data_IF_419611664244
#
_entry.id   IF_419611664244
#
_cell.length_a   1.000
_cell.length_b   1.000
_cell.length_c   1.000
_cell.angle_alpha   90.00
_cell.angle_beta   90.00
_cell.angle_gamma   90.00
#
_symmetry.space_group_name_H-M   'P 1'
#
loop_
_entity.id
_entity.type
_entity.pdbx_description
1 polymer ?
#
# COMPACT_ATOMS: atom_id res chain seq x y z
N UNK A 1 -5.85 -19.18 -7.86
CA UNK A 1 -6.05 -18.63 -6.91
C UNK A 1 -7.26 -18.65 -6.02
N UNK A 2 -7.47 -19.04 -4.76
CA UNK A 2 -9.12 -19.07 -4.18
C UNK A 2 -8.17 -17.79 -2.77
N UNK A 3 -9.05 -16.93 -2.98
CA UNK A 3 -8.84 -15.89 -2.32
C UNK A 3 -9.61 -15.21 -1.41
N UNK A 4 -9.71 -15.22 -0.05
CA UNK A 4 -10.79 -14.07 0.70
C UNK A 4 -9.48 -12.73 1.82
N UNK A 5 -10.36 -12.10 1.43
CA UNK A 5 -10.05 -10.78 2.09
C UNK A 5 -10.79 -10.52 3.13
N UNK A 6 -10.71 -10.39 4.32
CA UNK A 6 -10.76 -9.81 5.79
C UNK A 6 -11.01 -9.06 6.03
N UNK A 7 -12.35 -8.19 5.75
CA UNK A 7 -12.25 -6.66 6.27
C UNK A 7 -12.23 -6.42 4.63
N UNK A 8 -13.16 -6.11 4.14
CA UNK A 8 -13.41 -4.97 3.21
C UNK A 8 -13.53 -3.36 3.42
N UNK A 9 -13.01 -2.79 4.35
CA UNK A 9 -12.47 -1.20 4.30
C UNK A 9 -12.01 -1.03 2.92
N UNK A 10 -11.51 0.51 2.75
CA UNK A 10 -11.28 0.85 1.82
C UNK A 10 -9.72 0.67 0.87
N UNK A 11 -9.11 -0.19 1.46
CA UNK A 11 -7.70 -0.91 1.50
C UNK A 11 -8.15 -1.85 1.21
N UNK A 12 -9.23 -3.22 1.61
CA UNK A 12 -9.39 -4.30 1.46
C UNK A 12 -10.70 -4.18 -0.07
N UNK A 13 -10.84 -3.40 -0.12
CA UNK A 13 -11.86 -2.97 -1.64
C UNK A 13 -10.89 -2.92 -2.67
N UNK A 14 -9.66 -1.65 -2.40
CA UNK A 14 -8.82 -1.59 -3.41
C UNK A 14 -7.81 -2.71 -3.84
N UNK A 15 -8.00 -3.76 -2.61
CA UNK A 15 -6.77 -4.83 -3.30
C UNK A 15 -8.17 -6.02 -3.69
N UNK A 16 -9.39 -5.80 -3.38
CA UNK A 16 -10.58 -6.31 -4.45
C UNK A 16 -10.60 -6.21 -5.70
N UNK A 17 -10.78 -4.59 -6.17
CA UNK A 17 -10.81 -3.88 -7.51
C UNK A 17 -9.54 -4.30 -8.63
N UNK A 18 -8.55 -4.35 -7.97
CA UNK A 18 -7.04 -4.75 -8.68
C UNK A 18 -7.61 -6.58 -8.75
N UNK A 19 -7.28 -7.18 -8.02
CA UNK A 19 -7.59 -8.67 -8.09
C UNK A 19 -8.47 -8.51 -9.34
N UNK A 20 -9.56 -8.09 -9.12
CA UNK A 20 -10.90 -8.11 -10.49
C UNK A 20 -10.55 -7.58 -11.32
N UNK A 21 -9.39 -6.50 -11.87
CA UNK A 21 -9.44 -5.94 -12.84
C UNK A 21 -8.36 -6.73 -13.50
N UNK A 22 -7.62 -7.57 -12.99
CA UNK A 22 -6.43 -8.49 -13.11
C UNK A 22 -6.61 -9.82 -13.23
N UNK A 23 -8.29 -10.05 -13.00
CA UNK A 23 -8.50 -11.37 -13.22
C UNK A 23 -7.60 -12.35 -12.19
N UNK A 24 -6.86 -11.93 -11.41
CA UNK A 24 -5.86 -12.82 -11.06
C UNK A 24 -6.66 -14.18 -9.73
N UNK A 25 -7.73 -14.07 -9.69
CA UNK A 25 -8.18 -14.91 -8.56
C UNK A 25 -8.80 -16.49 -9.16
N UNK A 26 -9.35 -17.48 -8.78
CA UNK A 26 -10.56 -18.38 -9.17
C UNK A 26 -11.61 -18.02 -8.68
N UNK A 27 -11.53 -18.13 -7.16
CA UNK A 27 -12.50 -17.21 -6.23
C UNK A 27 -12.08 -16.65 -5.34
N UNK A 28 -12.82 -15.43 -5.06
CA UNK A 28 -12.64 -14.08 -4.40
C UNK A 28 -13.95 -13.93 -3.11
N UNK A 29 -13.63 -14.27 -2.15
CA UNK A 29 -14.38 -14.23 -0.99
C UNK A 29 -14.07 -12.69 0.00
N UNK A 30 -15.01 -11.88 0.23
CA UNK A 30 -15.22 -10.54 0.80
C UNK A 30 -15.93 -10.51 2.07
N UNK A 31 -15.31 -10.12 2.92
CA UNK A 31 -15.84 -10.33 4.41
C UNK A 31 -15.88 -8.78 4.72
N UNK A 32 -17.47 -8.54 5.18
CA UNK A 32 -17.55 -7.14 5.87
C UNK A 32 -19.12 -7.54 6.76
N UNK A 33 -18.98 -6.92 7.64
CA UNK A 33 -19.85 -6.89 9.22
C UNK A 33 -21.26 -5.96 8.09
N UNK A 34 -21.05 -5.32 7.84
CA UNK A 34 -22.65 -4.54 6.90
C UNK A 34 -22.36 -4.79 5.15
N UNK A 35 -23.16 -6.47 4.80
CA UNK A 35 -23.16 -6.62 3.19
C UNK A 35 -24.04 -5.82 1.93
N UNK A 36 -24.19 -4.57 2.40
CA UNK A 36 -24.95 -3.68 1.87
C UNK A 36 -24.13 -2.85 0.91
N UNK A 37 -22.69 -2.49 1.75
CA UNK A 37 -21.64 -1.92 1.52
C UNK A 37 -21.00 -2.62 0.02
N UNK A 38 -21.48 -4.16 -0.05
CA UNK A 38 -20.81 -5.34 -0.78
C UNK A 38 -21.57 -5.38 -2.24
N UNK A 39 -22.98 -4.86 -2.10
CA UNK A 39 -24.14 -5.17 -2.64
C UNK A 39 -23.79 -5.55 -4.12
N UNK A 40 -22.99 -4.04 -5.05
CA UNK A 40 -22.53 -4.31 -6.25
C UNK A 40 -21.52 -5.50 -6.47
N UNK A 41 -20.64 -6.10 -5.32
CA UNK A 41 -19.47 -6.59 -5.89
C UNK A 41 -20.26 -8.10 -6.32
N UNK A 42 -21.48 -8.54 -5.93
CA UNK A 42 -22.18 -9.91 -6.72
C UNK A 42 -21.93 -9.73 -7.99
N UNK A 43 -21.91 -9.04 -8.85
CA UNK A 43 -22.08 -9.22 -10.08
C UNK A 43 -20.76 -9.48 -10.67
N UNK A 44 -19.60 -9.56 -9.99
CA UNK A 44 -18.62 -10.02 -10.36
C UNK A 44 -18.51 -11.58 -10.33
N UNK A 45 -17.91 -12.27 -11.14
CA UNK A 45 -17.65 -13.93 -11.44
C UNK A 45 -17.26 -14.05 -10.66
N UNK A 46 -17.58 -15.52 -9.85
CA UNK A 46 -16.73 -15.95 -8.15
C UNK A 46 -16.37 -14.78 -7.73
N UNK A 47 -16.98 -14.46 -7.14
CA UNK A 47 -16.93 -12.96 -6.40
C UNK A 47 -18.23 -13.74 -5.02
N UNK A 48 -17.83 -13.87 -3.65
CA UNK A 48 -18.70 -14.04 -2.42
C UNK A 48 -18.49 -12.87 -1.56
N UNK A 49 -19.62 -12.65 -1.13
CA UNK A 49 -19.79 -11.64 -0.05
C UNK A 49 -20.37 -12.69 1.12
N UNK A 50 -19.70 -12.52 2.61
CA UNK A 50 -20.34 -13.08 3.46
C UNK A 50 -19.71 -12.07 5.08
N UNK A 51 -20.80 -12.30 5.65
CA UNK A 51 -20.52 -12.11 7.25
C UNK A 51 -19.54 -12.85 8.35
N UNK A 52 -19.42 -14.01 7.42
CA UNK A 52 -18.56 -14.87 8.30
C UNK A 52 -17.75 -15.40 7.89
N UNK A 53 -16.36 -15.43 8.60
CA UNK A 53 -14.92 -15.10 8.31
C UNK A 53 -14.46 -16.86 8.57
N UNK A 54 -14.98 -17.58 9.18
CA UNK A 54 -14.59 -18.99 9.25
C UNK A 54 -14.89 -19.79 7.44
N UNK A 55 -16.29 -19.19 7.21
CA UNK A 55 -17.40 -19.50 6.01
C UNK A 55 -15.61 -19.49 4.77
N UNK A 56 -15.75 -17.78 5.04
CA UNK A 56 -14.50 -17.32 3.79
C UNK A 56 -13.03 -17.91 4.02
N UNK A 57 -12.29 -18.23 5.10
CA UNK A 57 -11.36 -18.75 5.12
C UNK A 57 -11.23 -20.41 4.55
N UNK A 58 -12.36 -21.25 4.72
CA UNK A 58 -12.75 -22.86 4.75
C UNK A 58 -12.76 -22.82 2.99
N UNK A 59 -13.22 -22.08 2.63
CA UNK A 59 -13.43 -21.68 0.49
C UNK A 59 -11.77 -21.20 0.47
N UNK A 60 -10.92 -20.44 0.83
CA UNK A 60 -10.01 -20.16 0.65
C UNK A 60 -8.50 -20.54 0.90
N UNK A 61 -7.56 -20.34 0.16
CA UNK A 61 -6.36 -20.97 0.41
C UNK A 61 -5.34 -19.46 0.81
N UNK A 62 -5.51 -18.31 0.56
CA UNK A 62 -4.97 -17.49 0.55
C UNK A 62 -6.04 -16.64 1.38
N UNK A 63 -5.40 -15.49 2.66
CA UNK A 63 -6.30 -14.93 3.54
C UNK A 63 -5.20 -13.53 3.68
N UNK A 64 -6.20 -12.42 2.98
CA UNK A 64 -5.42 -11.24 3.06
C UNK A 64 -6.48 -10.64 3.99
N UNK A 65 -5.76 -10.04 5.05
CA UNK A 65 -6.07 -9.34 6.35
C UNK A 65 -6.04 -7.69 5.90
N UNK A 66 -7.28 -6.75 5.91
CA UNK A 66 -7.45 -5.98 5.90
C UNK A 66 -8.42 -5.45 7.01
N UNK A 67 -8.18 -5.22 7.69
CA UNK A 67 -9.00 -4.83 9.40
C UNK A 67 -8.37 -4.16 9.71
N UNK A 68 -8.93 -3.37 10.88
CA UNK A 68 -8.04 -2.52 11.94
C UNK A 68 -7.43 -3.01 13.04
N UNK A 69 -6.34 -2.81 13.26
CA UNK A 69 -5.67 -3.36 14.43
C UNK A 69 -6.04 -3.91 15.73
N UNK A 70 -7.04 -3.37 15.89
CA UNK A 70 -8.19 -3.52 17.23
C UNK A 70 -8.80 -4.44 16.90
N UNK A 71 -9.11 -4.94 15.88
CA UNK A 71 -10.34 -6.38 15.49
C UNK A 71 -9.28 -7.72 15.23
N UNK A 72 -7.90 -7.31 14.91
CA UNK A 72 -6.97 -8.56 14.35
C UNK A 72 -7.10 -9.53 15.12
N UNK A 73 -6.80 -9.17 16.29
CA UNK A 73 -6.90 -10.51 17.34
C UNK A 73 -7.83 -11.34 17.93
N UNK A 74 -9.25 -10.92 17.14
CA UNK A 74 -10.19 -11.76 17.63
C UNK A 74 -10.55 -12.32 16.33
N UNK A 75 -10.23 -11.67 15.68
CA UNK A 75 -10.61 -12.07 14.03
C UNK A 75 -9.34 -13.49 13.70
N UNK A 76 -7.88 -13.27 14.32
CA UNK A 76 -7.45 -14.75 14.33
C UNK A 76 -7.99 -15.76 14.98
N UNK A 77 -8.28 -15.59 16.59
CA UNK A 77 -8.82 -16.31 17.49
C UNK A 77 -10.36 -16.86 16.99
N UNK A 78 -10.90 -16.06 16.59
CA UNK A 78 -12.13 -16.97 15.66
C UNK A 78 -11.99 -17.66 14.58
N UNK A 79 -10.84 -17.58 13.71
CA UNK A 79 -10.74 -18.70 12.24
C UNK A 79 -9.70 -19.73 12.82
N UNK A 80 -9.30 -19.57 13.71
CA UNK A 80 -7.87 -20.24 14.63
C UNK A 80 -8.46 -21.83 14.01
N UNK A 81 -9.70 -22.30 14.66
CA UNK A 81 -10.02 -23.84 14.14
C UNK A 81 -10.71 -24.36 13.15
N UNK A 82 -10.36 -23.49 12.37
CA UNK A 82 -10.89 -23.60 10.72
C UNK A 82 -9.31 -23.44 9.63
N UNK A 83 -8.32 -22.55 10.40
CA UNK A 83 -7.05 -22.86 9.91
C UNK A 83 -6.68 -24.18 9.15
N UNK A 84 -5.48 -24.32 8.15
CA UNK A 84 -5.00 -25.85 8.24
C UNK A 84 -3.53 -25.18 7.27
N UNK A 85 -2.98 -26.02 7.18
CA UNK A 85 -1.40 -26.50 6.77
C UNK A 85 -1.40 -25.50 4.81
N UNK A 86 -2.64 -25.68 4.50
CA UNK A 86 -2.76 -24.96 2.98
C UNK A 86 -2.44 -23.74 2.96
N UNK A 87 -3.54 -22.73 4.14
CA UNK A 87 -3.72 -21.12 4.54
C UNK A 87 -2.31 -20.58 4.08
N UNK A 88 -1.94 -19.71 3.48
CA UNK A 88 -0.79 -18.75 3.34
C UNK A 88 -1.81 -17.29 4.08
N UNK A 89 -1.17 -16.98 5.06
CA UNK A 89 -1.39 -15.41 6.15
C UNK A 89 -1.20 -14.18 5.25
N UNK A 90 -1.51 -13.27 4.57
CA UNK A 90 -1.17 -12.42 4.53
C UNK A 90 -2.00 -10.95 4.82
N UNK A 91 -1.02 -10.54 5.62
CA UNK A 91 -1.04 -9.25 6.59
C UNK A 91 -0.96 -7.92 6.34
N UNK A 92 -2.08 -7.40 5.90
CA UNK A 92 -1.91 -5.39 5.83
C UNK A 92 -1.81 -4.75 6.76
N UNK A 93 -2.00 -5.21 8.39
CA UNK A 93 -1.88 -4.55 9.24
C UNK A 93 -0.94 -3.97 9.96
N UNK A 94 -0.74 -2.30 9.74
CA UNK A 94 0.06 -1.52 10.84
C UNK A 94 0.60 -1.89 11.76
N UNK A 95 1.28 -1.83 11.74
CA UNK A 95 2.27 -1.91 13.28
C UNK A 95 2.03 -3.42 14.22
N UNK A 96 1.69 -4.23 13.50
CA UNK A 96 0.98 -5.99 13.58
C UNK A 96 2.36 -6.77 13.42
N UNK A 97 3.44 -7.01 14.33
CA UNK A 97 4.33 -7.82 13.86
C UNK A 97 3.93 -9.17 13.50
N UNK A 98 4.85 -10.04 12.73
CA UNK A 98 4.67 -11.25 12.42
C UNK A 98 4.93 -12.56 13.81
N UNK A 99 6.00 -11.91 14.77
CA UNK A 99 5.89 -12.38 16.30
C UNK A 99 4.03 -12.61 16.66
N UNK A 100 3.71 -11.39 17.04
CA UNK A 100 2.55 -11.13 17.64
C UNK A 100 1.60 -12.11 16.60
N UNK A 101 1.54 -12.68 15.24
CA UNK A 101 0.61 -13.36 15.06
C UNK A 101 1.42 -15.09 15.13
N UNK A 102 2.63 -15.75 15.09
CA UNK A 102 2.97 -16.62 15.85
C UNK A 102 2.58 -16.86 17.03
N UNK A 103 2.62 -15.96 17.92
CA UNK A 103 2.41 -16.01 19.30
C UNK A 103 0.22 -16.56 19.31
N UNK A 104 -0.10 -16.55 18.31
CA UNK A 104 -1.28 -16.40 18.47
C UNK A 104 -2.23 -17.77 17.91
N UNK A 105 -1.39 -17.98 16.77
CA UNK A 105 -2.19 -19.17 15.66
C UNK A 105 -0.45 -20.13 15.56
N UNK A 106 0.63 -20.02 16.07
CA UNK A 106 1.70 -20.62 15.69
C UNK A 106 2.56 -20.62 14.38
N UNK A 107 3.76 -21.27 14.85
CA UNK A 107 4.88 -20.73 13.94
C UNK A 107 5.02 -21.99 12.46
N UNK A 108 3.94 -22.39 12.46
CA UNK A 108 3.62 -23.26 11.59
C UNK A 108 3.55 -22.86 10.61
N UNK A 109 2.31 -22.08 10.32
CA UNK A 109 1.73 -21.11 9.38
C UNK A 109 2.90 -20.28 8.29
N UNK A 110 2.18 -20.29 6.84
CA UNK A 110 3.03 -19.23 5.98
C UNK A 110 2.65 -17.59 6.49
N UNK A 111 3.38 -16.89 7.07
CA UNK A 111 3.03 -15.57 7.51
C UNK A 111 3.13 -14.59 6.84
N UNK A 112 2.80 -13.47 5.96
CA UNK A 112 3.73 -12.53 5.37
C UNK A 112 2.93 -11.31 5.51
N UNK A 113 3.67 -10.15 5.27
CA UNK A 113 3.41 -8.79 6.22
C UNK A 113 3.41 -8.21 4.26
N UNK A 114 2.70 -7.49 4.06
CA UNK A 114 2.43 -6.80 3.37
C UNK A 114 1.89 -5.47 3.32
N UNK A 115 2.76 -4.39 2.89
CA UNK A 115 2.24 -2.55 3.40
C UNK A 115 2.08 -2.37 1.65
N UNK A 116 1.02 -2.12 1.34
CA UNK A 116 0.85 -1.67 0.11
C UNK A 116 -0.10 -0.23 0.38
N UNK A 117 -0.09 0.54 -0.57
CA UNK A 117 -1.07 2.11 -0.61
C UNK A 117 -2.23 2.09 -1.26
N UNK A 118 -3.34 3.52 -1.24
CA UNK A 118 -4.15 3.29 -1.92
C UNK A 118 -4.10 3.47 -3.30
N UNK A 119 -3.07 3.73 -4.13
CA UNK A 119 -2.69 3.49 -5.25
C UNK A 119 -2.99 1.78 -5.77
N UNK A 120 -2.95 1.30 -5.35
CA UNK A 120 -3.36 -0.69 -5.69
C UNK A 120 -4.84 -0.74 -5.94
N UNK A 121 -5.50 0.53 -5.79
CA UNK A 121 -6.83 0.53 -6.55
C UNK A 121 -6.74 0.87 -8.26
N UNK A 122 -5.38 1.74 -8.54
CA UNK A 122 -4.96 2.10 -10.11
C UNK A 122 -3.80 1.31 -10.72
N UNK A 123 -3.39 0.09 -10.07
CA UNK A 123 -2.49 -0.76 -10.46
C UNK A 123 -0.72 -0.49 -10.50
N UNK A 124 -0.79 0.63 -9.72
CA UNK A 124 0.43 1.85 -9.14
C UNK A 124 0.66 1.60 -7.20
N UNK A 125 0.41 0.64 -6.76
CA UNK A 125 0.54 0.65 -5.90
C UNK A 125 2.28 -0.15 -5.48
N UNK A 126 3.16 1.03 -4.83
CA UNK A 126 4.50 0.22 -4.51
C UNK A 126 4.07 -0.65 -2.78
N UNK A 127 4.26 -2.14 -3.12
CA UNK A 127 4.18 -2.95 -1.57
C UNK A 127 5.23 -3.34 -1.28
N UNK A 128 5.84 -3.25 0.12
CA UNK A 128 6.71 -3.91 0.78
C UNK A 128 6.31 -4.83 0.66
N UNK A 129 7.30 -6.00 1.58
CA UNK A 129 6.77 -7.48 1.71
C UNK A 129 7.61 -8.41 2.54
N UNK A 130 7.18 -8.98 3.95
CA UNK A 130 8.15 -9.41 4.53
C UNK A 130 7.49 -10.72 4.88
N UNK A 131 8.51 -12.02 5.21
CA UNK A 131 7.97 -12.68 5.83
C UNK A 131 8.42 -13.58 6.99
N UNK A 132 7.72 -14.66 7.55
CA UNK A 132 8.26 -15.93 8.64
C UNK A 132 9.52 -17.00 7.72
N UNK A 133 9.67 -17.65 8.41
CA UNK A 133 10.66 -18.80 8.34
C UNK A 133 9.69 -19.53 7.45
N UNK A 134 8.74 -20.07 7.48
CA UNK A 134 7.55 -20.92 6.74
C UNK A 134 7.27 -19.99 5.57
N UNK A 135 7.05 -19.34 5.78
CA UNK A 135 6.56 -18.03 4.78
C UNK A 135 7.46 -17.66 3.52
N UNK A 136 8.93 -17.56 4.05
CA UNK A 136 9.36 -17.30 2.75
C UNK A 136 9.37 -18.02 1.51
N UNK A 137 9.06 -19.22 1.50
CA UNK A 137 8.99 -20.40 0.33
C UNK A 137 7.38 -19.95 -0.48
N UNK A 138 6.43 -18.91 0.40
CA UNK A 138 5.51 -18.75 0.06
C UNK A 138 5.26 -16.98 -0.87
N UNK A 139 6.55 -16.21 -0.47
CA UNK A 139 7.13 -14.74 -0.82
C UNK A 139 5.95 -14.81 -2.48
N UNK A 140 6.48 -15.91 -3.29
CA UNK A 140 6.08 -15.46 -4.36
C UNK A 140 5.09 -15.37 -5.11
N UNK A 141 4.14 -16.29 -4.31
CA UNK A 141 2.65 -16.19 -4.20
C UNK A 141 2.09 -14.65 -3.89
N UNK A 142 2.79 -14.08 -3.00
CA UNK A 142 2.16 -12.46 -2.53
C UNK A 142 2.72 -11.80 -3.68
N UNK A 143 3.58 -11.69 -4.28
CA UNK A 143 4.28 -11.24 -5.18
C UNK A 143 3.69 -11.16 -6.47
N UNK A 144 3.31 -12.19 -7.07
CA UNK A 144 2.25 -12.51 -8.02
C UNK A 144 0.67 -11.41 -7.70
N UNK A 145 0.49 -11.68 -6.85
CA UNK A 145 -0.72 -11.13 -6.04
C UNK A 145 -0.66 -9.59 -6.74
N UNK A 146 0.70 -8.96 -5.98
CA UNK A 146 0.66 -7.71 -5.56
C UNK A 146 1.40 -7.02 -6.63
N UNK A 147 1.94 -7.65 -7.64
CA UNK A 147 2.95 -6.72 -8.83
C UNK A 147 1.53 -6.81 -10.20
N UNK A 148 0.50 -7.66 -9.97
CA UNK A 148 -0.46 -7.37 -10.87
C UNK A 148 -1.72 -6.21 -10.30
N UNK A 149 -0.89 -5.11 -8.76
CA UNK A 149 -1.66 -3.79 -8.96
C UNK A 149 -0.34 -3.22 -8.72
N UNK A 150 0.88 -3.27 -8.98
CA UNK A 150 1.86 -2.26 -8.86
C UNK A 150 2.81 -2.77 -9.06
N UNK A 151 3.98 -2.53 -8.27
CA UNK A 151 5.19 -3.45 -7.33
C UNK A 151 5.38 -3.57 -6.31
N UNK A 152 6.02 -4.65 -6.32
CA UNK A 152 6.57 -5.07 -5.03
C UNK A 152 8.53 -4.92 -4.73
N UNK A 153 8.32 -5.07 -3.69
CA UNK A 153 9.66 -4.83 -2.87
C UNK A 153 9.74 -6.07 -1.33
N UNK A 154 11.22 -6.89 -1.83
CA UNK A 154 11.38 -7.98 -0.40
C UNK A 154 11.93 -7.16 0.57
N UNK A 155 11.79 -7.01 2.08
CA UNK A 155 12.58 -6.60 2.54
C UNK A 155 12.60 -7.08 4.02
N UNK A 156 13.21 -6.58 4.96
CA UNK A 156 13.25 -7.51 6.26
C UNK A 156 12.34 -6.53 7.06
N UNK A 157 11.81 -7.37 7.81
CA UNK A 157 10.60 -7.10 9.18
C UNK A 157 11.32 -5.94 9.79
N UNK A 158 12.05 -5.73 10.05
CA UNK A 158 12.73 -4.61 11.06
C UNK A 158 12.57 -3.33 9.95
N UNK A 159 12.28 -3.21 9.12
CA UNK A 159 12.15 -2.17 7.97
C UNK A 159 10.70 -1.56 7.19
N UNK A 160 9.49 -2.91 8.30
CA UNK A 160 8.61 -2.62 7.64
C UNK A 160 7.67 -1.31 8.15
N UNK A 161 7.95 -0.28 9.19
CA UNK A 161 8.12 0.57 9.54
C UNK A 161 8.07 1.61 8.94
N UNK A 162 9.74 1.83 8.62
CA UNK A 162 10.16 3.04 7.64
C UNK A 162 9.57 2.99 6.63
N UNK A 163 9.00 1.73 6.16
CA UNK A 163 8.43 1.55 4.73
C UNK A 163 7.09 1.61 4.94
N UNK A 164 6.26 1.71 5.70
CA UNK A 164 4.84 2.37 5.60
C UNK A 164 4.74 3.94 5.97
N UNK A 165 5.85 4.39 5.81
CA UNK A 165 5.92 5.81 6.27
C UNK A 165 6.15 5.93 4.57
N UNK A 166 7.59 5.28 4.06
CA UNK A 166 7.27 6.05 2.82
C UNK A 166 6.83 5.42 2.04
N UNK A 167 5.96 4.60 1.54
CA UNK A 167 5.32 4.13 0.66
C UNK A 167 3.54 4.04 1.18
N UNK A 168 3.17 3.78 2.09
CA UNK A 168 1.54 3.90 2.36
C UNK A 168 1.38 5.60 2.72
N UNK A 169 2.10 5.87 3.87
CA UNK A 169 1.84 7.47 4.34
C UNK A 169 2.43 8.18 3.17
N UNK A 170 3.63 8.00 2.38
CA UNK A 170 3.78 8.73 1.42
C UNK A 170 3.16 9.22 0.41
N UNK A 171 2.72 8.55 -0.04
CA UNK A 171 1.28 8.73 -0.82
C UNK A 171 0.51 10.31 -0.55
N UNK A 172 -0.20 10.20 0.81
CA UNK A 172 -0.51 11.47 1.09
C UNK A 172 0.75 13.20 0.73
N UNK A 173 1.87 12.50 1.51
CA UNK A 173 2.94 13.85 1.29
C UNK A 173 2.98 13.80 -0.58
N UNK A 174 3.73 13.20 -0.98
CA UNK A 174 3.17 13.42 -2.94
C UNK A 174 2.17 14.10 -3.34
N UNK A 175 0.91 13.66 -2.71
CA UNK A 175 -0.17 14.32 -3.02
C UNK A 175 -0.61 15.98 -2.91
N UNK A 176 -0.10 16.33 -1.10
CA UNK A 176 0.11 17.71 -1.13
C UNK A 176 1.24 18.08 -1.65
N UNK A 177 2.35 17.47 -2.32
CA UNK A 177 3.21 18.52 -3.27
C UNK A 177 2.45 18.66 -4.23
N UNK A 178 2.20 17.92 -5.10
CA UNK A 178 1.19 18.03 -6.15
C UNK A 178 0.11 19.04 -5.96
N UNK A 179 -0.44 19.28 -4.90
CA UNK A 179 -1.65 20.17 -4.48
C UNK A 179 -0.90 21.60 -4.50
N UNK A 180 0.26 21.91 -4.10
CA UNK A 180 0.98 23.03 -3.82
C UNK A 180 1.44 23.50 -5.17
N UNK A 181 1.73 22.56 -6.14
CA UNK A 181 2.21 22.71 -7.19
C UNK A 181 0.96 23.61 -8.11
N UNK A 182 -0.28 22.84 -8.14
CA UNK A 182 -1.30 23.08 -8.50
C UNK A 182 -1.43 24.85 -7.72
N UNK A 183 -1.52 25.28 -6.74
CA UNK A 183 -1.80 26.00 -6.45
C UNK A 183 -1.45 27.50 -6.43
N UNK A 184 0.17 26.92 -6.87
CA UNK A 184 1.64 27.98 -7.55
C UNK A 184 1.06 28.24 -8.94
N UNK A 185 0.37 27.07 -10.06
CA UNK A 185 -0.18 27.28 -10.93
C UNK A 185 -1.45 28.32 -11.26
N UNK A 186 -2.12 28.11 -10.10
CA UNK A 186 -3.20 29.31 -9.94
C UNK A 186 -2.95 30.73 -10.02
N UNK A 187 -1.97 30.81 -9.13
CA UNK A 187 -1.30 31.83 -8.59
C UNK A 187 -0.34 32.31 -10.25
N UNK A 188 -0.20 31.68 -10.55
CA UNK A 188 0.62 32.25 -12.30
C UNK A 188 -0.48 32.44 -13.38
N UNK A 189 -1.75 32.53 -13.30
CA UNK A 189 -2.75 33.16 -13.73
C UNK A 189 -3.25 31.40 -14.66
N UNK A 190 -2.89 30.42 -13.95
CA UNK A 190 -3.99 28.95 -14.79
C UNK A 190 -5.05 28.96 -14.25
N UNK A 191 -6.35 28.42 -14.69
CA UNK A 191 -7.11 27.77 -14.37
C UNK A 191 -7.23 26.35 -13.65
N UNK A 192 -7.82 26.49 -12.68
CA UNK A 192 -7.10 25.48 -11.64
C UNK A 192 -7.27 23.91 -11.78
N UNK A 193 -7.97 23.31 -12.67
CA UNK A 193 -7.93 21.79 -13.39
C UNK A 193 -7.18 22.16 -14.10
N UNK A 194 -6.66 23.16 -14.97
CA UNK A 194 -5.53 23.08 -15.83
C UNK A 194 -4.13 23.03 -15.32
N UNK A 195 -3.99 23.13 -14.43
CA UNK A 195 -2.89 23.69 -13.21
C UNK A 195 -2.61 22.28 -12.67
N UNK A 196 -4.07 21.59 -11.92
CA UNK A 196 -3.98 20.39 -11.37
C UNK A 196 -3.80 18.78 -12.67
N UNK A 197 -4.18 19.71 -13.59
CA UNK A 197 -3.58 18.19 -14.81
C UNK A 197 -2.17 18.32 -15.17
N UNK A 198 -1.49 19.62 -15.82
CA UNK A 198 0.10 19.93 -15.58
C UNK A 198 0.83 19.27 -14.24
N UNK A 199 0.47 19.69 -13.07
CA UNK A 199 1.23 19.16 -11.71
C UNK A 199 1.21 17.73 -11.91
N UNK A 200 -0.16 17.09 -11.93
CA UNK A 200 0.07 15.70 -11.59
C UNK A 200 0.91 14.79 -12.95
N UNK A 201 0.64 15.47 -14.03
CA UNK A 201 1.39 15.02 -15.82
C UNK A 201 2.97 15.16 -15.37
N UNK A 202 3.43 16.25 -14.66
CA UNK A 202 4.69 16.62 -14.31
C UNK A 202 5.17 15.82 -13.31
N UNK A 203 4.86 15.83 -12.39
CA UNK A 203 4.98 14.53 -11.28
C UNK A 203 4.94 13.08 -11.49
N UNK A 204 4.21 12.66 -12.40
CA UNK A 204 4.31 11.24 -12.75
C UNK A 204 5.47 11.18 -14.00
N UNK A 205 5.54 11.95 -14.81
CA UNK A 205 6.91 12.34 -15.83
C UNK A 205 8.52 11.92 -15.14
N UNK A 206 8.18 13.38 -14.21
CA UNK A 206 9.78 13.09 -13.43
C UNK A 206 9.88 11.38 -12.78
N UNK A 207 9.02 11.06 -11.81
CA UNK A 207 9.46 9.72 -11.14
C UNK A 207 9.10 8.63 -12.54
N UNK A 208 8.42 8.59 -13.75
CA UNK A 208 8.83 7.80 -14.78
C UNK A 208 10.24 8.10 -15.26
N UNK A 209 10.65 9.04 -15.37
CA UNK A 209 12.02 9.40 -15.63
C UNK A 209 12.87 8.48 -14.80
N UNK A 210 12.71 8.85 -13.71
CA UNK A 210 13.74 8.34 -12.74
C UNK A 210 13.75 6.79 -12.95
N UNK A 211 12.78 6.22 -13.00
CA UNK A 211 12.74 4.53 -12.88
C UNK A 211 12.85 4.23 -13.97
N UNK A 212 12.77 4.77 -15.32
CA UNK A 212 13.53 3.90 -16.90
C UNK A 212 14.23 4.30 -16.58
N UNK A 213 15.52 5.38 -16.33
CA UNK A 213 17.12 5.95 -16.95
C UNK A 213 17.46 4.98 -15.41
N UNK A 214 16.83 5.35 -14.16
CA UNK A 214 18.25 4.78 -12.98
C UNK A 214 18.80 5.42 -12.74
N UNK A 215 18.43 6.87 -13.49
CA UNK A 215 19.71 8.28 -12.94
C UNK A 215 19.50 8.67 -11.80
N UNK A 216 20.38 8.97 -11.26
CA UNK A 216 20.28 9.73 -9.80
C UNK A 216 19.38 11.08 -9.58
N UNK A 217 18.53 11.29 -8.81
CA UNK A 217 17.66 12.25 -9.19
C UNK A 217 18.51 14.09 -9.29
N UNK A 218 19.42 14.01 -8.68
CA UNK A 218 20.20 15.17 -9.19
C UNK A 218 21.00 15.32 -10.36
N UNK A 219 21.05 14.19 -11.05
CA UNK A 219 21.71 14.20 -12.61
C UNK A 219 20.78 14.71 -13.56
N UNK A 220 19.56 14.45 -13.14
CA UNK A 220 18.23 14.59 -14.15
C UNK A 220 17.78 15.98 -13.95
N UNK A 221 18.31 16.70 -12.19
CA UNK A 221 17.73 17.80 -11.90
C UNK A 221 19.05 18.90 -12.72
N UNK A 222 20.29 18.75 -12.82
CA UNK A 222 21.18 19.56 -13.50
C UNK A 222 21.13 19.53 -14.94
N UNK A 223 20.31 18.27 -15.98
CA UNK A 223 19.86 18.58 -16.80
C UNK A 223 18.52 19.62 -17.35
N UNK A 224 18.21 19.55 -16.62
CA UNK A 224 17.10 20.68 -16.82
C UNK A 224 17.18 22.04 -16.10
N UNK A 225 18.69 22.66 -16.15
CA UNK A 225 18.89 23.32 -14.89
C UNK A 225 20.13 23.81 -15.83
N UNK A 226 20.02 25.38 -16.22
CA UNK A 226 20.31 26.01 -16.75
C UNK A 226 20.92 27.37 -16.27
N UNK A 227 21.94 27.88 -16.50
CA UNK A 227 22.94 28.97 -15.70
C UNK A 227 21.89 30.11 -16.14
N UNK A 228 21.50 31.11 -14.62
CA UNK A 228 20.59 32.08 -14.67
C UNK A 228 19.04 31.53 -15.19
N UNK A 229 19.12 30.27 -15.18
CA UNK A 229 17.52 29.96 -15.49
C UNK A 229 16.28 29.48 -14.51
N UNK A 230 15.20 29.73 -15.01
CA UNK A 230 14.38 29.89 -13.97
C UNK A 230 14.22 28.93 -12.91
N UNK A 231 14.51 27.53 -13.23
CA UNK A 231 14.80 26.45 -12.95
C UNK A 231 15.65 26.49 -11.46
N UNK A 232 16.48 26.93 -11.66
CA UNK A 232 17.38 26.72 -10.56
C UNK A 232 17.07 28.08 -9.76
N UNK A 233 16.50 29.02 -9.94
CA UNK A 233 16.02 30.33 -9.05
C UNK A 233 14.87 29.61 -8.45
N UNK A 234 14.15 28.90 -9.00
CA UNK A 234 12.71 28.00 -8.35
C UNK A 234 13.64 27.24 -6.76
N UNK A 235 14.56 26.19 -7.19
CA UNK A 235 15.24 25.15 -6.86
C UNK A 235 15.72 26.27 -5.46
N UNK A 236 16.44 26.90 -5.21
CA UNK A 236 17.41 27.68 -4.59
C UNK A 236 16.10 28.22 -3.53
N UNK A 237 14.94 28.90 -3.95
CA UNK A 237 13.98 29.49 -3.33
C UNK A 237 13.62 28.21 -2.52
N UNK A 238 13.14 27.12 -3.15
CA UNK A 238 12.28 25.98 -2.46
C UNK A 238 13.31 25.39 -1.47
N UNK A 239 14.43 25.63 -1.46
CA UNK A 239 15.37 25.31 -0.62
C UNK A 239 15.68 26.01 0.56
N UNK A 240 15.74 27.12 0.33
CA UNK A 240 16.13 28.60 1.22
C UNK A 240 15.00 28.44 1.78
N UNK A 241 13.31 28.13 1.84
CA UNK A 241 12.44 27.85 2.39
C UNK A 241 12.03 26.60 3.15
N UNK A 242 13.01 26.01 2.93
CA UNK A 242 13.29 24.23 3.50
C UNK A 242 12.73 23.46 3.63
N UNK A 243 12.28 23.39 2.20
CA UNK A 243 11.66 22.13 1.31
C UNK A 243 12.44 20.77 1.60
N UNK A 244 13.70 20.41 1.18
CA UNK A 244 13.63 18.80 1.95
C UNK A 244 13.96 19.11 3.22
N UNK A 245 14.00 19.52 3.99
CA UNK A 245 14.34 19.83 5.45
C UNK A 245 12.70 19.46 6.44
N UNK A 246 11.84 20.24 5.72
CA UNK A 246 10.41 19.73 6.25
C UNK A 246 9.84 18.54 5.71
N UNK A 247 9.88 17.77 4.54
CA UNK A 247 10.07 16.52 4.22
C UNK A 247 10.48 15.58 4.96
N UNK A 248 11.65 16.12 5.58
CA UNK A 248 12.40 14.65 6.20
C UNK A 248 12.18 14.82 7.43
N UNK A 249 11.75 16.08 8.46
CA UNK A 249 11.00 15.93 9.08
C UNK A 249 9.53 15.24 9.24
N UNK A 250 9.11 15.32 8.35
CA UNK A 250 7.62 14.94 8.04
C UNK A 250 7.37 13.37 8.18
N UNK A 251 8.61 12.66 7.61
CA UNK A 251 8.99 11.44 7.60
C UNK A 251 9.30 10.93 9.02
N UNK A 252 10.26 11.92 9.01
CA UNK A 252 10.38 11.19 10.89
C UNK A 252 9.51 11.36 12.15
N UNK A 253 9.17 12.53 12.06
CA UNK A 253 7.75 12.46 12.56
C UNK A 253 6.68 11.26 12.75
N UNK A 254 6.41 11.27 10.83
CA UNK A 254 5.52 9.56 11.30
C UNK A 254 5.87 8.63 11.74
N UNK A 255 7.41 8.49 10.97
CA UNK A 255 8.30 7.11 11.62
C UNK A 255 7.68 7.16 13.07
N UNK A 256 8.16 7.72 13.97
CA UNK A 256 7.97 7.56 15.34
C UNK A 256 6.55 7.31 16.00
N UNK A 257 5.53 8.27 15.52
CA UNK A 257 4.26 8.14 15.63
C UNK A 257 4.12 6.66 15.45
N UNK A 258 4.19 6.00 14.22
CA UNK A 258 3.57 4.51 13.80
C UNK A 258 4.90 3.87 14.68
N UNK A 259 5.89 3.97 14.95
CA UNK A 259 6.57 3.24 16.51
C UNK A 259 5.86 3.36 17.82
N UNK A 260 4.98 4.07 17.92
CA UNK A 260 3.88 4.51 19.55
C UNK A 260 2.99 3.72 19.47
N UNK A 261 2.03 3.51 18.15
CA UNK A 261 1.27 2.95 18.06
C UNK A 261 1.64 1.31 17.88
N UNK A 262 2.38 0.70 17.25
CA UNK A 262 3.61 -0.31 17.80
C UNK A 262 3.60 -1.00 19.40
N UNK A 263 4.06 -0.16 19.65
CA UNK A 263 4.10 -1.01 21.14
C UNK A 263 2.48 -0.32 22.10
N UNK A 264 1.73 -0.33 21.17
CA UNK A 264 0.29 -0.20 21.91
C UNK A 264 -0.34 -1.61 21.80
#
# INVERSE_FOLDING_TARGET
MKIAIIGTGNLGLSIAKGLVINNTYTTLHLTKRNLDALSSWKEYKNVYITQDNKEAVQKSDILIFAVQPNQFESILEEIKPVLNDKHVIISTITGYAIERVEKQLGDQYPIIRSMPNTAISVGKSMTCLCSNKVGKKRLPIAEAIYNGLGSTLTIEETHMQAATVLCASGIAFWMRLIRATTQGGVQLGFDADVALKMSMQTAMGAASLLIETGSHPEEEIDRVTTPRGCTITGLNEMEHQGLSSSLIKGLNASFNKINDIAKQ
#
